data_IF_238573273789
#
_entry.id   IF_238573273789
#
_cell.length_a   1.000
_cell.length_b   1.000
_cell.length_c   1.000
_cell.angle_alpha   90.00
_cell.angle_beta   90.00
_cell.angle_gamma   90.00
#
_symmetry.space_group_name_H-M   'P 1'
#
loop_
_entity.id
_entity.type
_entity.pdbx_description
1 polymer ?
#
# COMPACT_ATOMS: atom_id res chain seq x y z
N UNK A 1 -18.53 -11.97 -5.30
CA UNK A 1 -17.97 -10.67 -5.80
C UNK A 1 -16.24 -11.21 -6.51
N UNK A 2 -16.71 -10.82 -7.92
CA UNK A 2 -14.89 -10.75 -8.78
C UNK A 2 -14.05 -9.98 -8.08
N UNK A 3 -12.99 -11.12 -8.25
CA UNK A 3 -11.75 -9.84 -7.99
C UNK A 3 -11.29 -8.81 -9.41
N UNK A 4 -11.56 -7.50 -8.86
CA UNK A 4 -10.97 -6.99 -10.57
C UNK A 4 -9.32 -7.26 -10.89
N UNK A 5 -8.74 -7.88 -11.75
CA UNK A 5 -7.63 -7.90 -12.18
C UNK A 5 -6.77 -6.44 -12.12
N UNK A 6 -7.47 -5.43 -12.84
CA UNK A 6 -6.72 -4.23 -12.88
C UNK A 6 -6.87 -3.75 -11.64
N UNK A 7 -7.67 -3.77 -10.42
CA UNK A 7 -7.37 -3.33 -9.24
C UNK A 7 -6.10 -4.00 -8.61
N UNK A 8 -6.54 -5.18 -8.86
CA UNK A 8 -5.59 -5.93 -8.11
C UNK A 8 -3.59 -5.62 -8.38
N UNK A 9 -3.98 -5.20 -9.86
CA UNK A 9 -2.53 -4.99 -10.54
C UNK A 9 -1.94 -3.40 -10.21
N UNK A 10 -3.08 -2.70 -9.65
CA UNK A 10 -3.03 -1.50 -9.14
C UNK A 10 -2.33 -1.51 -8.27
N UNK A 11 -2.72 -1.68 -7.38
CA UNK A 11 -2.32 -2.46 -5.71
C UNK A 11 -1.20 -3.04 -5.61
N UNK A 12 -0.78 -4.11 -6.67
CA UNK A 12 0.67 -4.46 -6.69
C UNK A 12 1.53 -3.53 -6.80
N UNK A 13 1.23 -2.53 -8.15
CA UNK A 13 2.10 -1.58 -8.26
C UNK A 13 2.75 -0.21 -7.00
N UNK A 14 1.44 0.08 -6.50
CA UNK A 14 1.69 0.79 -5.08
C UNK A 14 2.38 0.39 -3.88
N UNK A 15 2.20 -1.31 -3.65
CA UNK A 15 2.79 -1.81 -3.04
C UNK A 15 4.36 -2.08 -3.37
N UNK A 16 4.59 -1.98 -4.70
CA UNK A 16 6.14 -2.48 -5.04
C UNK A 16 7.14 -0.59 -4.88
N UNK A 17 6.07 0.48 -5.03
CA UNK A 17 6.68 1.56 -5.48
C UNK A 17 6.73 1.93 -3.59
N UNK A 18 5.68 1.63 -2.70
CA UNK A 18 6.08 1.54 -1.33
C UNK A 18 6.65 1.31 -0.96
N UNK A 19 7.17 -0.06 -0.73
CA UNK A 19 8.68 -1.13 -0.39
C UNK A 19 9.83 -0.47 -1.08
N UNK A 20 9.87 0.09 -2.34
CA UNK A 20 11.01 0.91 -2.74
C UNK A 20 11.06 1.81 -1.83
N UNK A 21 10.21 3.03 -1.48
CA UNK A 21 10.50 3.91 -1.02
C UNK A 21 11.09 3.61 0.50
N UNK A 22 10.47 2.43 0.89
CA UNK A 22 11.03 1.93 2.27
C UNK A 22 12.21 1.65 1.99
N UNK A 23 12.58 0.88 1.30
CA UNK A 23 14.53 0.58 1.42
C UNK A 23 15.40 1.93 0.90
N UNK A 24 14.53 2.61 0.18
CA UNK A 24 15.79 4.10 -0.19
C UNK A 24 15.63 4.77 1.04
N UNK A 25 14.91 4.85 1.88
CA UNK A 25 15.34 5.54 3.32
C UNK A 25 15.70 5.32 4.52
N UNK A 26 16.13 3.76 4.09
CA UNK A 26 16.85 2.95 5.12
C UNK A 26 18.32 3.88 5.88
N UNK A 27 18.88 4.04 4.48
CA UNK A 27 20.26 5.14 5.02
C UNK A 27 19.94 6.12 6.04
N UNK A 28 18.80 6.53 5.89
CA UNK A 28 18.41 7.85 6.51
C UNK A 28 17.67 7.19 8.49
N UNK A 29 17.05 6.40 7.99
CA UNK A 29 16.40 6.08 9.22
C UNK A 29 17.15 4.83 10.49
N UNK A 30 18.39 4.57 9.98
CA UNK A 30 19.80 4.14 10.41
C UNK A 30 20.21 4.91 11.45
N UNK A 31 21.07 6.11 10.92
CA UNK A 31 21.09 7.60 11.12
C UNK A 31 20.31 7.51 12.02
N UNK A 32 19.30 8.26 12.07
CA UNK A 32 18.01 8.73 13.21
C UNK A 32 17.91 8.05 14.59
N UNK A 33 17.45 6.42 14.27
CA UNK A 33 17.23 5.55 15.10
C UNK A 33 18.52 5.02 16.11
N UNK A 34 19.91 5.00 15.01
CA UNK A 34 21.35 4.26 15.69
C UNK A 34 20.58 2.55 15.48
N UNK A 35 19.96 2.16 15.05
CA UNK A 35 20.09 0.78 14.66
C UNK A 35 20.57 0.28 12.97
N UNK A 36 21.22 -0.18 12.83
CA UNK A 36 22.16 -0.54 11.60
C UNK A 36 21.53 -1.42 10.71
N UNK A 37 20.24 -1.73 11.04
CA UNK A 37 19.44 -2.69 10.54
C UNK A 37 18.96 -2.76 8.46
N UNK A 38 18.89 -3.59 7.98
CA UNK A 38 18.88 -3.48 6.69
C UNK A 38 17.95 -4.60 6.00
N UNK A 39 16.80 -4.50 5.56
CA UNK A 39 15.70 -5.50 5.39
C UNK A 39 15.82 -6.25 4.28
N UNK A 40 16.90 -5.39 3.27
CA UNK A 40 17.01 -6.14 1.87
C UNK A 40 18.33 -6.61 2.31
N UNK A 41 19.44 -6.28 2.74
CA UNK A 41 20.18 -6.90 3.39
C UNK A 41 19.74 -8.08 4.02
N UNK A 42 18.92 -8.17 4.92
CA UNK A 42 18.52 -9.76 5.79
C UNK A 42 17.82 -10.36 4.36
N UNK A 43 16.47 -10.37 3.68
CA UNK A 43 16.16 -10.48 2.90
C UNK A 43 17.14 -11.60 1.46
N UNK A 44 18.41 -10.79 2.00
CA UNK A 44 19.19 -11.19 0.36
C UNK A 44 20.09 -12.30 0.67
N UNK A 45 20.51 -12.38 2.57
CA UNK A 45 21.34 -13.02 3.04
C UNK A 45 20.80 -14.49 3.35
N UNK A 46 19.30 -14.12 3.23
CA UNK A 46 18.60 -15.71 3.88
C UNK A 46 18.78 -16.83 2.48
N UNK A 47 18.84 -15.99 1.14
CA UNK A 47 18.97 -16.91 0.07
C UNK A 47 20.94 -17.34 -0.50
N UNK A 48 21.20 -16.11 -0.50
CA UNK A 48 22.59 -16.23 -1.27
C UNK A 48 23.75 -15.34 -0.50
N UNK A 49 24.93 -15.62 -0.34
CA UNK A 49 26.07 -14.45 0.42
C UNK A 49 26.81 -14.01 -0.74
N UNK A 50 27.71 -12.72 -0.58
CA UNK A 50 28.20 -12.17 -1.42
C UNK A 50 27.66 -11.00 -2.28
N UNK A 51 28.33 -10.89 -3.26
CA UNK A 51 27.93 -9.53 -3.94
C UNK A 51 26.20 -9.97 -4.73
N UNK A 52 25.87 -10.55 -4.84
CA UNK A 52 24.39 -10.90 -5.21
C UNK A 52 23.61 -10.91 -4.08
N UNK A 53 23.96 -10.55 -2.96
CA UNK A 53 22.79 -10.75 -1.54
C UNK A 53 21.61 -9.59 -1.80
N UNK A 54 22.94 -8.12 -1.54
CA UNK A 54 21.94 -6.96 -1.97
C UNK A 54 20.47 -6.78 -3.49
N UNK A 55 20.97 -7.05 -4.39
CA UNK A 55 20.42 -6.61 -5.03
C UNK A 55 19.34 -7.67 -4.97
N UNK A 56 19.22 -8.90 -4.63
CA UNK A 56 18.26 -10.10 -4.77
C UNK A 56 17.59 -9.30 -3.38
N UNK A 57 18.04 -8.97 -2.67
CA UNK A 57 17.17 -8.86 -1.27
C UNK A 57 16.61 -7.44 -1.83
N UNK A 58 17.13 -6.26 -2.51
CA UNK A 58 15.59 -5.60 -3.43
C UNK A 58 15.07 -6.38 -4.05
N UNK A 59 14.85 -7.41 -4.84
CA UNK A 59 14.13 -7.51 -5.50
C UNK A 59 12.98 -8.35 -4.47
N UNK A 60 13.10 -9.28 -3.84
CA UNK A 60 12.17 -9.93 -2.56
C UNK A 60 11.43 -9.10 -2.24
N UNK A 61 12.79 -7.86 -1.40
CA UNK A 61 11.88 -6.69 -0.79
C UNK A 61 10.26 -6.35 -1.52
N UNK A 62 10.61 -5.98 -2.73
CA UNK A 62 9.97 -4.73 -3.82
C UNK A 62 8.83 -5.65 -3.70
N UNK A 63 9.19 -7.10 -4.28
CA UNK A 63 8.11 -8.31 -4.66
C UNK A 63 7.27 -8.45 -3.31
N UNK A 64 7.50 -9.11 -2.54
CA UNK A 64 6.64 -8.88 -1.12
C UNK A 64 5.73 -7.24 -0.87
N UNK A 65 6.53 -6.05 -1.16
CA UNK A 65 5.83 -4.91 -1.42
C UNK A 65 4.69 -4.75 -2.54
N UNK A 66 4.70 -5.94 -3.35
CA UNK A 66 4.18 -6.03 -4.83
C UNK A 66 2.62 -6.86 -3.79
N UNK A 67 3.06 -7.94 -3.44
CA UNK A 67 2.43 -8.89 -3.05
C UNK A 67 0.88 -8.43 -1.77
N UNK A 68 1.66 -7.95 -1.08
CA UNK A 68 1.20 -7.19 -0.12
C UNK A 68 -0.16 -5.61 -0.65
N UNK A 69 0.96 -5.02 -1.62
CA UNK A 69 -0.54 -4.02 -2.21
C UNK A 69 -1.52 -4.57 -3.11
N UNK A 70 -1.06 -6.08 -3.90
CA UNK A 70 -2.12 -6.70 -4.35
C UNK A 70 -3.35 -7.13 -3.19
N UNK A 71 -2.74 -7.99 -2.43
CA UNK A 71 -3.52 -7.96 -1.22
C UNK A 71 -4.58 -6.59 -0.40
N UNK A 72 -3.72 -5.69 -0.03
CA UNK A 72 -4.72 -4.42 0.57
C UNK A 72 -5.17 -4.11 -0.55
N UNK A 73 -5.31 -4.01 -1.94
CA UNK A 73 -6.38 -3.10 -2.43
C UNK A 73 -7.53 -3.98 -3.06
N UNK A 74 -7.86 -5.06 -2.73
CA UNK A 74 -8.60 -6.12 -2.21
C UNK A 74 -9.48 -6.29 -0.91
N UNK A 75 -8.71 -6.15 -0.12
CA UNK A 75 -9.31 -6.16 1.14
C UNK A 75 -9.68 -4.40 1.73
N UNK A 76 -8.89 -3.48 1.73
CA UNK A 76 -9.17 -2.26 2.56
C UNK A 76 -10.41 -1.53 2.33
N UNK A 77 -11.13 -1.67 0.98
CA UNK A 77 -12.25 -1.16 0.64
C UNK A 77 -13.56 -1.79 1.87
N UNK A 78 -13.00 -3.33 2.02
CA UNK A 78 -13.76 -3.87 3.61
C UNK A 78 -13.95 -3.23 4.69
N UNK A 79 -12.56 -2.45 5.11
CA UNK A 79 -12.15 -2.14 6.34
C UNK A 79 -13.17 -1.05 6.73
N UNK A 80 -14.04 -0.97 7.56
CA UNK A 80 -14.74 0.05 8.37
C UNK A 80 -13.65 1.74 8.59
N UNK A 81 -12.64 1.99 8.27
CA UNK A 81 -11.66 3.15 8.68
C UNK A 81 -11.90 4.26 7.35
N UNK A 82 -11.46 5.65 7.77
CA UNK A 82 -11.35 6.50 6.62
C UNK A 82 -10.43 5.91 5.63
N UNK A 83 -10.91 6.19 4.15
CA UNK A 83 -9.58 5.85 2.98
C UNK A 83 -8.14 6.16 3.50
N UNK A 84 -7.73 7.52 4.44
CA UNK A 84 -6.54 7.68 4.56
C UNK A 84 -5.96 6.65 5.57
N UNK A 85 -6.81 6.09 6.60
CA UNK A 85 -6.18 5.60 7.73
C UNK A 85 -5.93 4.51 7.38
N UNK A 86 -7.22 3.79 6.34
CA UNK A 86 -6.62 2.38 5.94
C UNK A 86 -5.05 1.59 5.47
N UNK A 87 -4.46 2.45 5.06
CA UNK A 87 -3.39 2.00 4.43
C UNK A 87 -1.84 2.28 5.89
N UNK A 88 -2.38 3.32 6.86
CA UNK A 88 -1.39 2.80 7.40
C UNK A 88 -1.20 1.81 8.62
N UNK A 89 -2.95 1.76 9.02
CA UNK A 89 -3.47 0.41 9.63
C UNK A 89 -2.84 -0.59 9.86
N UNK A 90 -2.81 -0.90 8.18
CA UNK A 90 -2.48 -2.39 7.17
C UNK A 90 -1.15 -2.43 7.65
N UNK A 91 -0.29 -1.58 7.44
CA UNK A 91 0.95 -1.45 7.69
C UNK A 91 1.71 -1.86 9.44
N UNK A 92 0.40 -0.96 10.28
CA UNK A 92 0.73 -1.28 11.27
C UNK A 92 0.55 -2.79 12.12
N UNK A 93 -0.71 -3.21 11.41
CA UNK A 93 -0.96 -4.50 11.75
C UNK A 93 -0.14 -5.76 11.14
N UNK A 94 0.85 -5.70 10.14
CA UNK A 94 1.65 -6.42 9.31
C UNK A 94 3.08 -6.40 10.40
N UNK A 95 3.25 -4.96 11.10
CA UNK A 95 4.09 -5.13 11.99
C UNK A 95 4.46 -5.23 13.43
N UNK A 96 2.62 -5.40 13.94
CA UNK A 96 2.57 -6.26 14.77
C UNK A 96 2.58 -7.43 14.91
N UNK A 97 2.24 -8.59 13.57
CA UNK A 97 1.80 -9.37 13.68
C UNK A 97 3.70 -10.36 12.89
N UNK A 98 4.35 -9.38 12.45
CA UNK A 98 5.52 -9.39 12.23
C UNK A 98 6.84 -9.61 13.53
N UNK A 99 6.65 -8.33 14.31
CA UNK A 99 7.38 -7.86 15.24
C UNK A 99 7.72 -9.29 16.25
N UNK A 100 7.05 -10.38 16.48
CA UNK A 100 7.26 -11.16 17.38
C UNK A 100 8.31 -12.48 16.84
N UNK A 101 8.61 -12.33 15.15
CA UNK A 101 9.48 -13.26 14.54
C UNK A 101 11.13 -12.88 14.84
N UNK A 102 11.05 -11.39 14.76
CA UNK A 102 12.58 -10.82 15.06
C UNK A 102 13.35 -11.40 16.09
N UNK A 103 12.45 -11.91 17.18
CA UNK A 103 13.21 -13.15 18.21
C UNK A 103 14.10 -14.07 17.94
N UNK A 104 13.64 -14.71 16.54
CA UNK A 104 14.06 -15.74 16.22
C UNK A 104 15.00 -15.49 15.54
N UNK A 105 15.21 -14.46 14.52
CA UNK A 105 16.30 -14.25 13.89
C UNK A 105 17.67 -14.61 13.67
N UNK A 106 18.25 -14.28 15.11
CA UNK A 106 19.53 -15.04 15.71
C UNK A 106 19.96 -16.36 15.43
N UNK A 107 18.84 -16.74 15.67
CA UNK A 107 18.64 -18.36 15.49
C UNK A 107 18.61 -19.16 14.69
N UNK A 108 17.85 -18.41 13.38
CA UNK A 108 17.23 -18.92 12.12
C UNK A 108 17.47 -18.66 11.14
N UNK A 109 18.21 -17.58 10.91
CA UNK A 109 18.83 -16.52 10.21
C UNK A 109 20.22 -17.22 9.39
N UNK A 110 20.61 -17.35 8.08
CA UNK A 110 21.74 -17.87 8.31
C UNK A 110 22.66 -16.39 8.29
N UNK A 111 22.36 -15.51 8.29
CA UNK A 111 23.59 -14.26 9.04
C UNK A 111 23.35 -14.08 10.43
N UNK A 112 22.38 -14.73 10.87
CA UNK A 112 21.58 -14.10 12.29
C UNK A 112 22.75 -13.50 13.19
N UNK A 113 24.17 -14.22 13.24
CA UNK A 113 25.26 -13.91 13.73
C UNK A 113 25.63 -11.92 13.93
N UNK A 114 25.10 -12.06 12.43
CA UNK A 114 25.70 -10.39 12.13
C UNK A 114 24.24 -9.50 12.52
N UNK A 115 23.68 -10.05 12.65
CA UNK A 115 22.48 -8.80 12.26
C UNK A 115 22.31 -7.85 13.97
N UNK A 116 21.66 -6.87 13.91
CA UNK A 116 21.56 -6.06 15.40
C UNK A 116 20.17 -6.80 15.86
N UNK A 117 20.82 -6.64 17.26
CA UNK A 117 19.80 -6.80 18.24
C UNK A 117 18.42 -6.21 17.94
N UNK A 118 17.39 -7.19 17.55
CA UNK A 118 15.91 -6.34 17.25
C UNK A 118 14.99 -6.40 18.61
N UNK A 119 14.22 -7.91 18.51
CA UNK A 119 13.54 -8.03 20.00
C UNK A 119 14.40 -7.51 21.61
N UNK A 120 13.47 -6.77 21.91
CA UNK A 120 13.41 -6.16 22.87
C UNK A 120 14.57 -4.85 23.33
N UNK A 121 14.81 -4.28 21.68
CA UNK A 121 15.43 -3.05 21.69
C UNK A 121 14.46 -1.39 20.87
N UNK A 122 14.26 -1.38 22.12
CA UNK A 122 13.07 0.24 21.54
C UNK A 122 13.95 0.85 20.59
N UNK A 123 15.04 1.11 20.47
CA UNK A 123 14.89 2.17 18.99
C UNK A 123 15.31 1.36 17.44
N UNK A 124 15.04 -0.18 17.51
CA UNK A 124 14.33 -0.92 16.26
C UNK A 124 13.61 -0.86 16.47
N UNK A 125 12.26 -1.23 17.61
CA UNK A 125 11.17 -1.67 17.68
C UNK A 125 10.56 0.13 17.13
N UNK A 126 10.89 1.50 17.09
CA UNK A 126 10.88 2.47 16.78
C UNK A 126 11.20 2.54 15.58
N UNK A 127 12.36 2.38 14.91
CA UNK A 127 12.40 1.89 13.63
C UNK A 127 11.43 0.93 12.49
N UNK A 128 11.09 0.16 13.23
CA UNK A 128 10.45 -0.67 12.80
C UNK A 128 9.01 0.13 11.90
N UNK A 129 8.24 0.32 13.39
CA UNK A 129 6.66 1.05 13.54
C UNK A 129 7.28 2.35 12.57
N UNK A 130 8.61 3.13 12.27
CA UNK A 130 8.34 4.19 11.77
C UNK A 130 8.52 3.73 9.66
N UNK A 131 8.28 2.48 9.57
CA UNK A 131 9.33 1.98 8.40
C UNK A 131 7.72 1.35 8.04
N UNK A 132 6.99 0.74 8.76
CA UNK A 132 6.00 0.03 8.63
C UNK A 132 4.61 1.20 8.41
N UNK A 133 5.06 2.47 9.09
CA UNK A 133 3.94 3.56 8.83
C UNK A 133 4.15 3.98 7.59
N UNK A 134 5.24 4.39 7.21
CA UNK A 134 5.76 5.01 5.77
C UNK A 134 5.36 4.23 4.82
N UNK A 135 5.29 2.68 5.26
CA UNK A 135 5.33 1.78 3.89
C UNK A 135 3.37 2.23 3.49
N UNK A 136 2.70 2.21 5.16
CA UNK A 136 1.66 1.64 4.73
C UNK A 136 0.81 3.27 4.41
N UNK A 137 1.42 4.56 4.30
CA UNK A 137 1.08 5.78 3.88
C UNK A 137 1.11 6.15 2.55
N UNK A 138 2.30 5.43 2.24
CA UNK A 138 2.36 5.60 1.18
C UNK A 138 1.78 4.68 0.40
N UNK A 139 1.86 3.38 -0.06
CA UNK A 139 0.47 2.87 -0.02
C UNK A 139 -0.67 2.90 -0.56
N UNK A 140 -1.47 2.70 0.62
CA UNK A 140 -2.86 3.85 0.92
C UNK A 140 -3.40 5.01 0.11
N UNK A 141 -2.38 5.73 0.04
CA UNK A 141 -1.99 7.16 -1.01
C UNK A 141 -1.92 6.56 -2.21
N UNK A 142 -1.38 5.94 -2.49
CA UNK A 142 -1.08 5.69 -4.04
C UNK A 142 -2.33 4.44 -4.42
N UNK A 143 -2.66 3.43 -3.55
CA UNK A 143 -3.50 2.90 -4.19
C UNK A 143 -5.38 3.61 -4.72
N UNK A 144 -5.25 4.57 -3.20
CA UNK A 144 -6.18 5.49 -3.92
C UNK A 144 -6.62 6.21 -4.73
N UNK A 145 -5.64 6.73 -5.24
CA UNK A 145 -5.30 7.34 -6.60
C UNK A 145 -5.42 6.63 -7.43
N UNK A 146 -4.69 5.18 -7.46
CA UNK A 146 -4.26 4.46 -8.89
C UNK A 146 -5.82 3.82 -9.04
N UNK A 147 -6.42 3.59 -8.15
CA UNK A 147 -8.26 2.83 -7.99
C UNK A 147 -8.91 4.24 -7.66
N UNK A 148 -8.62 4.98 -7.87
CA UNK A 148 -10.33 5.90 -7.85
C UNK A 148 -10.79 5.79 -9.18
N UNK A 149 -12.29 6.05 -9.20
CA UNK A 149 -12.59 5.81 -9.97
C UNK A 149 -12.69 7.04 -10.94
N UNK A 150 -13.43 7.33 -12.17
CA UNK A 150 -13.76 8.56 -12.53
C UNK A 150 -14.62 9.62 -11.58
N UNK A 151 -13.68 10.79 -11.19
CA UNK A 151 -14.68 11.70 -10.77
C UNK A 151 -16.39 11.62 -11.35
N UNK A 152 -17.16 11.70 -10.53
CA UNK A 152 -18.78 11.85 -10.62
C UNK A 152 -18.93 12.74 -12.10
N UNK A 153 -19.24 12.78 -13.34
CA UNK A 153 -19.50 13.95 -14.06
C UNK A 153 -20.70 14.40 -13.37
N UNK A 154 -20.65 15.99 -13.23
CA UNK A 154 -21.87 16.79 -12.32
C UNK A 154 -22.43 17.22 -13.22
N UNK A 155 -23.32 16.86 -13.61
CA UNK A 155 -23.86 16.97 -14.84
C UNK A 155 -24.40 18.75 -14.83
N UNK A 156 -23.50 19.59 -15.38
CA UNK A 156 -23.53 20.96 -15.63
C UNK A 156 -25.29 21.49 -15.70
N UNK A 157 -25.31 22.46 -15.35
CA UNK A 157 -26.98 22.78 -14.90
C UNK A 157 -27.64 22.86 -16.29
N UNK A 158 -26.85 23.10 -17.34
CA UNK A 158 -26.77 24.19 -18.65
C UNK A 158 -27.35 22.65 -19.60
N UNK A 159 -26.88 21.23 -19.13
CA UNK A 159 -27.11 19.84 -19.72
C UNK A 159 -28.55 19.22 -19.28
N UNK A 160 -29.58 19.62 -17.80
CA UNK A 160 -30.22 19.45 -16.79
C UNK A 160 -31.31 20.47 -17.79
N UNK A 161 -31.57 21.70 -17.58
CA UNK A 161 -32.20 23.02 -18.52
C UNK A 161 -32.23 22.65 -19.66
N UNK A 162 -33.30 21.73 -20.14
CA UNK A 162 -33.59 21.87 -21.59
C UNK A 162 -34.00 23.07 -22.11
N UNK A 163 -33.71 23.66 -23.73
CA UNK A 163 -33.17 25.16 -24.36
C UNK A 163 -34.70 25.21 -24.23
N UNK A 164 -35.91 24.55 -24.47
CA UNK A 164 -37.24 25.11 -24.92
C UNK A 164 -38.23 26.13 -24.22
N UNK A 165 -37.52 26.43 -23.04
CA UNK A 165 -38.15 27.35 -22.49
C UNK A 165 -39.84 27.21 -21.59
N UNK A 166 -39.85 25.79 -22.13
CA UNK A 166 -41.47 25.37 -20.88
C UNK A 166 -40.64 24.29 -20.45
N UNK A 167 -40.59 24.92 -19.02
CA UNK A 167 -39.50 24.06 -17.94
C UNK A 167 -40.66 22.76 -17.32
N UNK A 168 -39.84 21.66 -18.04
CA UNK A 168 -40.94 20.95 -17.63
C UNK A 168 -39.75 20.09 -16.49
N UNK A 169 -39.46 20.72 -14.95
CA UNK A 169 -38.60 19.92 -14.37
C UNK A 169 -38.52 18.58 -14.07
N UNK A 170 -39.66 17.98 -14.07
CA UNK A 170 -40.28 17.03 -14.57
C UNK A 170 -39.10 15.74 -15.17
N UNK A 171 -39.14 16.15 -16.45
CA UNK A 171 -38.34 15.53 -17.80
C UNK A 171 -36.62 15.78 -17.37
N UNK A 172 -36.44 16.93 -16.45
CA UNK A 172 -34.84 16.82 -16.16
C UNK A 172 -34.51 16.12 -15.63
N UNK A 173 -35.13 15.31 -14.06
CA UNK A 173 -35.28 14.43 -13.36
C UNK A 173 -34.98 12.99 -14.02
N UNK A 174 -35.46 12.59 -14.84
CA UNK A 174 -35.92 11.61 -15.57
C UNK A 174 -34.90 11.08 -16.96
N UNK A 175 -34.46 12.21 -17.78
CA UNK A 175 -33.67 12.17 -18.87
C UNK A 175 -32.35 11.55 -18.19
N UNK A 176 -31.78 11.34 -17.45
CA UNK A 176 -30.97 10.56 -17.08
C UNK A 176 -30.72 8.91 -16.75
N UNK A 177 -32.44 8.61 -16.71
CA UNK A 177 -32.21 7.25 -15.56
C UNK A 177 -33.49 6.53 -16.13
N UNK A 178 -33.98 7.13 -18.14
CA UNK A 178 -34.38 6.38 -18.80
C UNK A 178 -34.41 6.29 -20.15
N UNK A 179 -33.72 5.61 -20.47
CA UNK A 179 -33.80 5.44 -21.77
C UNK A 179 -35.07 5.89 -22.80
N UNK A 180 -35.31 6.77 -23.55
CA UNK A 180 -36.86 6.71 -24.04
C UNK A 180 -36.64 5.43 -24.93
N UNK A 181 -38.17 4.71 -24.96
CA UNK A 181 -38.90 4.07 -25.48
C UNK A 181 -39.01 4.37 -26.88
N UNK A 182 -38.33 4.09 -27.76
CA UNK A 182 -38.65 4.35 -29.72
C UNK A 182 -39.89 3.91 -29.69
N UNK A 183 -41.11 4.26 -29.58
CA UNK A 183 -42.11 3.96 -29.80
C UNK A 183 -42.15 4.36 -31.57
#
# INVERSE_FOLDING_TARGET
MSVSRAVTARGALAGAVAATVWAAQQPLDQRVFGVPYDDCGLLGTAVTRGRWALPLGWAIHTFNGALFGALYANVAPRVPLPSWARGPAAGMAEHVATWPSTALLPRLHPAGADLPRLWGSGPALAQATWRHLLFGTVLGELERRLNAGPEPEIPTYEAVVSSNGHGHLEHASVVGLVEPDAG
#
